data_IF_321613483782
#
_entry.id   IF_321613483782
#
_cell.length_a   1.000
_cell.length_b   1.000
_cell.length_c   1.000
_cell.angle_alpha   90.00
_cell.angle_beta   90.00
_cell.angle_gamma   90.00
#
_symmetry.space_group_name_H-M   'P 1'
#
loop_
_entity.id
_entity.type
_entity.pdbx_description
1 polymer ?
#
# COMPACT_ATOMS: atom_id res chain seq x y z
N UNK A 1 -8.65 -17.42 28.78
CA UNK A 1 -10.06 -17.17 28.44
C UNK A 1 -10.29 -15.76 28.65
N UNK A 2 -10.07 -14.69 29.76
CA UNK A 2 -10.05 -13.90 29.88
C UNK A 2 -9.76 -12.63 28.89
N UNK A 3 -8.42 -12.40 28.62
CA UNK A 3 -8.40 -11.91 27.36
C UNK A 3 -9.22 -11.61 25.96
N UNK A 4 -9.78 -13.13 25.87
CA UNK A 4 -10.46 -13.37 24.40
C UNK A 4 -12.05 -13.44 24.98
N UNK A 5 -12.61 -12.70 26.04
CA UNK A 5 -13.92 -12.82 26.15
C UNK A 5 -14.97 -12.24 25.65
N UNK A 6 -14.56 -10.89 25.22
CA UNK A 6 -15.24 -9.46 24.80
C UNK A 6 -15.85 -10.31 23.36
N UNK A 7 -14.77 -10.02 22.44
CA UNK A 7 -14.60 -10.98 21.36
C UNK A 7 -15.13 -12.09 20.86
N UNK A 8 -15.16 -13.19 22.18
CA UNK A 8 -15.93 -14.62 22.20
C UNK A 8 -17.77 -14.19 22.41
N UNK A 9 -17.68 -13.33 23.38
CA UNK A 9 -19.37 -12.95 23.50
C UNK A 9 -19.84 -12.34 22.43
N UNK A 10 -19.22 -11.14 21.85
CA UNK A 10 -19.63 -10.48 20.78
C UNK A 10 -19.85 -11.61 19.32
N UNK A 11 -19.17 -12.64 19.08
CA UNK A 11 -18.87 -13.49 18.19
C UNK A 11 -20.29 -14.25 18.77
N UNK A 12 -20.48 -14.35 19.62
CA UNK A 12 -21.75 -16.12 20.26
C UNK A 12 -23.27 -14.86 19.81
N UNK A 13 -22.81 -13.69 20.24
CA UNK A 13 -24.43 -12.65 20.01
C UNK A 13 -24.27 -12.49 18.49
N UNK A 14 -24.00 -12.80 17.90
CA UNK A 14 -23.64 -12.76 16.35
C UNK A 14 -24.84 -13.80 15.97
N UNK A 15 -24.89 -15.21 16.31
CA UNK A 15 -25.06 -16.17 16.04
C UNK A 15 -27.08 -16.03 16.79
N UNK A 16 -27.42 -15.39 17.32
CA UNK A 16 -28.74 -15.16 18.15
C UNK A 16 -29.53 -14.37 16.78
N UNK A 17 -29.81 -15.15 15.55
CA UNK A 17 -30.68 -14.36 14.36
C UNK A 17 -31.53 -15.43 14.86
N UNK A 18 -32.56 -14.83 14.79
CA UNK A 18 -34.42 -15.27 13.88
C UNK A 18 -33.77 -16.28 12.87
N UNK A 19 -35.04 -16.97 12.14
CA UNK A 19 -34.92 -17.40 11.02
C UNK A 19 -35.23 -16.36 9.79
N UNK A 20 -33.92 -16.44 8.44
CA UNK A 20 -33.67 -17.54 8.01
C UNK A 20 -32.55 -18.17 8.72
N UNK A 21 -31.92 -17.45 9.49
CA UNK A 21 -30.23 -18.34 9.98
C UNK A 21 -30.86 -19.64 10.13
N UNK A 22 -29.47 -20.73 10.66
CA UNK A 22 -29.31 -21.97 10.97
C UNK A 22 -29.79 -21.66 12.74
N UNK A 23 -31.29 -22.62 12.63
CA UNK A 23 -31.66 -22.62 14.05
C UNK A 23 -30.59 -23.57 14.70
N UNK A 24 -30.14 -24.14 14.42
CA UNK A 24 -29.10 -25.60 15.19
C UNK A 24 -27.95 -24.34 15.81
N UNK A 25 -27.29 -23.25 15.37
CA UNK A 25 -26.62 -22.64 15.79
C UNK A 25 -26.86 -21.47 16.80
N UNK A 26 -28.07 -20.77 16.49
CA UNK A 26 -29.21 -19.88 17.37
C UNK A 26 -29.24 -20.68 18.36
N UNK A 27 -29.70 -21.83 18.95
CA UNK A 27 -30.28 -22.72 19.93
C UNK A 27 -29.06 -23.16 20.34
N UNK A 28 -28.38 -23.81 19.81
CA UNK A 28 -26.93 -23.97 20.61
C UNK A 28 -26.07 -22.80 21.18
N UNK A 29 -26.08 -21.52 20.45
CA UNK A 29 -25.44 -20.38 21.47
C UNK A 29 -26.43 -20.13 22.67
N UNK A 30 -27.75 -20.45 22.56
CA UNK A 30 -28.97 -19.55 23.33
C UNK A 30 -28.77 -20.39 24.73
N UNK A 31 -28.62 -22.10 24.03
CA UNK A 31 -27.98 -22.80 25.38
C UNK A 31 -26.77 -22.79 25.90
N UNK A 32 -25.83 -22.52 25.49
CA UNK A 32 -24.27 -21.89 25.94
C UNK A 32 -24.47 -20.79 26.71
N UNK A 33 -25.03 -20.10 26.30
CA UNK A 33 -25.23 -18.25 26.97
C UNK A 33 -26.26 -18.63 28.36
N UNK A 34 -27.28 -19.53 28.55
CA UNK A 34 -28.04 -20.25 29.61
C UNK A 34 -27.04 -20.68 30.27
N UNK A 35 -26.44 -21.89 29.80
CA UNK A 35 -25.23 -22.29 30.86
C UNK A 35 -24.56 -21.53 31.69
N UNK A 36 -24.03 -20.40 31.46
CA UNK A 36 -22.81 -19.89 31.56
C UNK A 36 -23.98 -18.88 32.87
N UNK A 37 -24.97 -18.75 32.89
CA UNK A 37 -26.09 -18.05 33.92
C UNK A 37 -25.30 -16.63 33.63
N UNK A 38 -25.48 -15.98 35.31
CA UNK A 38 -24.84 -14.84 35.45
C UNK A 38 -23.42 -14.34 34.73
N UNK A 39 -22.65 -15.77 34.94
CA UNK A 39 -21.47 -14.82 34.19
C UNK A 39 -21.35 -14.37 32.56
N UNK A 40 -22.38 -15.30 31.90
CA UNK A 40 -22.30 -14.47 30.35
C UNK A 40 -22.39 -12.84 30.99
N UNK A 41 -22.70 -12.08 31.66
CA UNK A 41 -23.19 -10.58 31.94
C UNK A 41 -21.64 -10.15 32.55
N UNK A 42 -21.23 -10.97 33.32
CA UNK A 42 -19.82 -10.73 33.99
C UNK A 42 -18.90 -10.50 33.92
N UNK A 43 -18.14 -11.03 32.76
CA UNK A 43 -17.50 -10.25 31.64
C UNK A 43 -17.79 -9.16 30.59
N UNK A 44 -18.90 -8.81 29.96
CA UNK A 44 -19.19 -7.44 29.96
C UNK A 44 -18.01 -6.26 30.73
N UNK A 45 -17.31 -5.78 31.13
CA UNK A 45 -16.45 -5.08 32.24
C UNK A 45 -15.73 -3.60 31.24
N UNK A 46 -15.69 -3.90 29.73
CA UNK A 46 -15.15 -2.37 29.38
C UNK A 46 -16.43 -2.34 28.83
N UNK A 47 -16.57 -1.13 27.88
CA UNK A 47 -17.67 -0.27 26.99
C UNK A 47 -17.28 -0.97 25.64
N UNK A 48 -17.77 -1.26 24.66
CA UNK A 48 -17.49 -1.29 23.02
C UNK A 48 -16.89 -0.76 22.83
N UNK A 49 -15.64 -0.95 22.30
CA UNK A 49 -14.99 -0.07 21.14
C UNK A 49 -15.75 0.78 20.32
N UNK A 50 -15.49 2.52 20.12
CA UNK A 50 -16.51 3.03 19.71
C UNK A 50 -15.43 3.57 18.53
N UNK A 51 -16.21 3.18 17.29
CA UNK A 51 -15.42 3.87 16.05
C UNK A 51 -15.38 5.37 16.32
N UNK A 52 -13.90 6.24 15.67
CA UNK A 52 -14.23 7.54 15.75
C UNK A 52 -13.16 7.71 14.91
N UNK A 53 -13.23 8.87 14.28
CA UNK A 53 -12.36 9.70 13.64
C UNK A 53 -11.18 10.36 14.20
N UNK A 54 -10.06 10.35 13.67
CA UNK A 54 -8.67 10.61 14.35
C UNK A 54 -8.33 12.06 14.11
N UNK A 55 -9.43 12.46 13.05
CA UNK A 55 -9.01 14.00 12.64
C UNK A 55 -10.46 14.82 12.39
N UNK A 56 -10.17 16.19 12.43
CA UNK A 56 -11.19 16.93 12.73
C UNK A 56 -11.86 17.92 11.14
N UNK A 57 -10.64 17.39 10.62
CA UNK A 57 -10.79 17.73 9.30
C UNK A 57 -11.53 17.01 8.32
N UNK A 58 -12.32 17.72 7.06
CA UNK A 58 -13.00 17.20 6.38
C UNK A 58 -12.65 16.04 5.54
N UNK A 59 -13.48 14.89 5.17
CA UNK A 59 -12.88 14.17 4.36
C UNK A 59 -12.44 14.21 3.09
N UNK A 60 -11.41 13.11 2.27
CA UNK A 60 -11.31 13.81 1.05
C UNK A 60 -12.73 13.32 0.05
N UNK A 61 -12.98 14.15 -0.64
CA UNK A 61 -13.93 14.76 -1.19
C UNK A 61 -13.24 14.78 -3.33
N UNK A 62 -14.55 14.90 -3.79
CA UNK A 62 -14.50 15.32 -5.10
C UNK A 62 -15.98 16.23 -5.67
N UNK A 63 -15.61 17.05 -6.24
CA UNK A 63 -17.04 17.80 -6.93
C UNK A 63 -18.24 17.39 -7.59
N UNK A 64 -19.37 16.90 -7.60
CA UNK A 64 -19.67 16.57 -8.77
C UNK A 64 -21.09 17.64 -8.40
N UNK A 65 -21.24 17.24 -10.07
CA UNK A 65 -22.78 18.12 -10.13
C UNK A 65 -23.61 17.77 -10.65
N UNK A 66 -24.50 17.48 -9.90
CA UNK A 66 -25.91 17.11 -9.88
C UNK A 66 -26.96 17.88 -11.08
N UNK A 67 -28.07 17.36 -11.61
CA UNK A 67 -28.98 17.93 -12.48
C UNK A 67 -29.96 18.75 -11.65
N UNK A 68 -29.97 19.54 -11.45
CA UNK A 68 -31.17 20.64 -10.58
C UNK A 68 -30.39 21.39 -9.77
N UNK A 69 -29.40 21.28 -8.93
CA UNK A 69 -28.59 22.30 -8.00
C UNK A 69 -27.30 23.14 -9.02
N UNK A 70 -27.41 24.24 -8.80
CA UNK A 70 -26.40 25.17 -9.74
C UNK A 70 -25.38 24.58 -8.79
N UNK A 71 -25.10 24.76 -7.62
CA UNK A 71 -23.63 24.58 -7.32
C UNK A 71 -23.24 23.04 -7.48
N UNK A 72 -21.96 22.80 -7.30
CA UNK A 72 -21.02 21.32 -6.96
C UNK A 72 -21.55 20.86 -5.76
N UNK A 73 -21.40 19.48 -5.53
CA UNK A 73 -21.53 18.88 -4.15
C UNK A 73 -20.61 17.98 -3.86
N UNK A 74 -19.62 18.17 -2.77
CA UNK A 74 -18.92 17.38 -2.53
C UNK A 74 -18.79 15.60 -2.19
N UNK A 75 -18.44 14.79 -2.60
CA UNK A 75 -18.52 13.46 -2.75
C UNK A 75 -17.75 13.22 -2.17
N UNK A 76 -17.74 11.96 -1.31
CA UNK A 76 -16.58 11.81 -0.53
C UNK A 76 -15.67 10.49 -1.28
N UNK A 77 -14.09 10.48 -1.42
CA UNK A 77 -13.18 9.36 -2.62
C UNK A 77 -13.78 8.23 -1.62
N UNK A 78 -13.61 7.92 -0.44
CA UNK A 78 -13.69 6.32 -0.57
C UNK A 78 -14.74 5.85 -0.36
N UNK A 79 -16.05 6.39 -0.86
CA UNK A 79 -17.14 5.48 -0.36
C UNK A 79 -17.18 4.25 -1.99
N UNK A 80 -17.25 2.96 -0.98
CA UNK A 80 -17.45 1.74 -1.47
C UNK A 80 -16.64 0.97 -2.17
N UNK A 81 -15.03 1.87 -1.74
CA UNK A 81 -13.76 0.85 -1.84
C UNK A 81 -13.81 -0.32 -1.49
N UNK A 82 -14.04 -0.54 -0.01
CA UNK A 82 -14.18 -1.66 0.82
C UNK A 82 -14.89 -2.85 0.13
N UNK A 83 -16.13 -2.40 -0.38
CA UNK A 83 -16.90 -3.25 -0.77
C UNK A 83 -16.50 -3.89 -2.59
N UNK A 84 -15.83 -2.70 -3.45
CA UNK A 84 -15.13 -2.88 -4.62
C UNK A 84 -13.62 -3.96 -4.54
N UNK A 85 -12.94 -4.18 -3.39
CA UNK A 85 -11.84 -4.91 -2.87
C UNK A 85 -12.39 -6.28 -2.47
N UNK A 86 -13.53 -6.02 -1.68
CA UNK A 86 -13.89 -7.52 -1.11
C UNK A 86 -13.89 -8.10 -2.28
N UNK A 87 -15.21 -7.63 -3.50
CA UNK A 87 -15.82 -8.34 -5.00
C UNK A 87 -14.48 -8.99 -5.25
N UNK A 88 -13.00 -8.10 -5.82
CA UNK A 88 -12.22 -8.48 -6.15
C UNK A 88 -11.82 -10.19 -5.11
N UNK A 89 -11.51 -10.11 -4.08
CA UNK A 89 -11.20 -11.43 -3.37
C UNK A 89 -12.44 -12.19 -3.44
N UNK A 90 -13.64 -12.19 -3.72
CA UNK A 90 -14.55 -13.00 -3.37
C UNK A 90 -14.55 -14.09 -4.61
N UNK A 91 -14.44 -15.51 -3.67
CA UNK A 91 -14.48 -16.90 -4.28
C UNK A 91 -16.63 -17.11 -4.38
N UNK A 92 -17.03 -16.91 -5.61
CA UNK A 92 -18.14 -17.18 -5.38
C UNK A 92 -18.94 -18.75 -5.41
N UNK A 93 -19.73 -18.61 -4.12
CA UNK A 93 -20.28 -20.00 -4.21
C UNK A 93 -21.30 -20.76 -4.52
N UNK A 94 -22.47 -19.82 -5.37
CA UNK A 94 -23.69 -20.32 -6.08
C UNK A 94 -23.24 -20.12 -7.49
N UNK A 95 -24.31 -20.55 -8.42
CA UNK A 95 -23.93 -20.84 -9.76
C UNK A 95 -24.80 -19.33 -10.34
N UNK A 96 -25.55 -18.40 -9.56
CA UNK A 96 -25.49 -17.49 -9.90
C UNK A 96 -24.41 -16.20 -9.69
N UNK A 97 -23.87 -16.57 -8.51
CA UNK A 97 -22.96 -15.49 -8.30
C UNK A 97 -21.40 -15.67 -9.20
N UNK A 98 -21.41 -17.07 -9.69
CA UNK A 98 -20.47 -17.69 -10.86
C UNK A 98 -20.70 -17.14 -11.83
N UNK A 99 -21.62 -16.81 -12.60
CA UNK A 99 -22.09 -16.22 -13.79
C UNK A 99 -22.08 -14.72 -13.91
N UNK A 100 -22.32 -14.15 -12.67
CA UNK A 100 -21.82 -12.84 -12.35
C UNK A 100 -20.71 -11.69 -12.01
N UNK A 101 -20.00 -12.96 -11.88
CA UNK A 101 -19.07 -12.65 -11.20
C UNK A 101 -17.69 -12.12 -11.68
N UNK A 102 -17.59 -11.96 -12.88
CA UNK A 102 -16.80 -11.37 -13.77
C UNK A 102 -16.88 -10.38 -14.05
N UNK A 103 -18.24 -9.77 -14.60
CA UNK A 103 -18.83 -8.60 -14.75
C UNK A 103 -18.43 -7.59 -13.62
N UNK A 104 -18.51 -8.18 -12.19
CA UNK A 104 -18.81 -7.19 -10.90
C UNK A 104 -17.35 -7.29 -10.59
N UNK A 105 -16.25 -8.28 -11.01
CA UNK A 105 -14.83 -8.09 -10.88
C UNK A 105 -14.92 -7.25 -12.02
N UNK A 106 -15.06 -7.21 -12.95
CA UNK A 106 -14.79 -5.48 -13.97
C UNK A 106 -15.07 -4.54 -13.34
N UNK A 107 -16.06 -4.60 -12.79
CA UNK A 107 -16.85 -3.34 -12.41
C UNK A 107 -15.68 -2.64 -11.27
N UNK A 108 -15.81 -3.79 -10.03
CA UNK A 108 -14.59 -3.52 -9.16
C UNK A 108 -13.58 -2.82 -9.09
N UNK A 109 -12.81 -3.33 -9.86
CA UNK A 109 -11.54 -3.16 -10.81
C UNK A 109 -11.25 -1.53 -11.67
N UNK A 110 -12.77 -1.60 -12.09
CA UNK A 110 -13.14 0.17 -12.87
C UNK A 110 -13.32 0.98 -11.47
N UNK A 111 -13.66 0.85 -10.62
CA UNK A 111 -13.94 1.61 -9.49
C UNK A 111 -12.54 1.79 -8.52
N UNK A 112 -11.78 0.64 -8.07
CA UNK A 112 -10.45 1.10 -7.75
C UNK A 112 -9.86 1.84 -8.47
N UNK A 113 -9.80 1.55 -9.99
CA UNK A 113 -8.41 1.72 -11.31
C UNK A 113 -8.74 3.68 -11.07
N UNK A 114 -9.90 3.95 -11.27
CA UNK A 114 -10.46 5.27 -11.13
C UNK A 114 -10.17 5.82 -9.97
N UNK A 115 -10.29 5.36 -8.75
CA UNK A 115 -10.12 6.14 -7.81
C UNK A 115 -8.34 6.24 -6.96
N UNK A 116 -8.05 5.43 -7.76
CA UNK A 116 -6.50 5.24 -7.63
C UNK A 116 -5.88 6.55 -8.47
N UNK A 117 -6.76 6.74 -9.59
CA UNK A 117 -6.05 7.66 -10.33
C UNK A 117 -6.71 8.85 -9.98
N UNK A 118 -7.75 9.56 -9.21
CA UNK A 118 -8.45 10.58 -8.03
C UNK A 118 -7.27 10.88 -7.52
N UNK A 119 -6.49 9.78 -6.73
CA UNK A 119 -5.01 10.32 -5.52
C UNK A 119 -4.11 10.86 -6.77
N UNK A 120 -4.24 10.15 -7.50
CA UNK A 120 -2.96 10.35 -8.56
C UNK A 120 -2.98 12.06 -8.92
N UNK A 121 -3.95 12.53 -9.19
CA UNK A 121 -4.54 13.43 -10.08
C UNK A 121 -4.67 13.62 -11.19
N UNK A 122 -4.90 15.23 -11.76
CA UNK A 122 -4.68 15.58 -12.61
C UNK A 122 -3.57 16.83 -13.11
N UNK A 123 -2.60 16.63 -13.70
CA UNK A 123 -1.46 17.57 -13.20
C UNK A 123 -1.25 17.86 -14.43
N UNK A 124 -1.32 19.85 -14.15
CA UNK A 124 -0.60 20.56 -15.61
C UNK A 124 0.96 20.25 -16.37
N UNK A 125 1.25 19.60 -16.73
CA UNK A 125 2.50 19.08 -17.29
C UNK A 125 3.06 20.38 -17.54
N UNK A 126 4.35 20.45 -17.50
CA UNK A 126 5.48 21.68 -18.29
C UNK A 126 5.62 21.36 -19.92
N UNK A 127 5.46 21.69 -20.94
CA UNK A 127 6.04 21.19 -21.98
C UNK A 127 7.50 20.46 -22.25
N UNK A 128 8.49 21.14 -21.11
CA UNK A 128 9.80 21.08 -21.13
C UNK A 128 10.10 19.94 -20.02
N UNK A 129 8.73 18.88 -19.33
CA UNK A 129 8.94 18.38 -17.90
C UNK A 129 10.15 16.99 -18.50
N UNK A 130 10.37 16.40 -20.08
CA UNK A 130 10.79 15.59 -20.16
C UNK A 130 12.16 15.98 -19.92
N UNK A 131 12.97 17.21 -20.80
CA UNK A 131 14.14 17.72 -20.46
C UNK A 131 14.41 18.19 -18.98
N UNK A 132 13.74 18.44 -17.97
CA UNK A 132 13.60 19.07 -16.88
C UNK A 132 14.11 17.40 -15.67
N UNK A 133 13.18 16.61 -16.17
CA UNK A 133 13.52 14.91 -15.46
C UNK A 133 14.93 14.46 -15.97
N UNK A 134 15.05 15.01 -16.90
CA UNK A 134 16.78 14.05 -17.15
C UNK A 134 17.78 14.76 -16.90
N UNK A 135 17.63 16.55 -16.62
CA UNK A 135 18.38 17.31 -16.16
C UNK A 135 18.57 17.19 -14.41
N UNK A 136 17.44 16.81 -14.05
CA UNK A 136 17.30 16.46 -12.67
C UNK A 136 17.93 14.83 -12.59
N UNK A 137 17.83 14.09 -13.06
CA UNK A 137 18.00 12.80 -13.25
C UNK A 137 20.00 13.09 -13.13
N UNK A 138 20.08 13.61 -14.16
CA UNK A 138 21.73 14.25 -14.05
C UNK A 138 22.16 14.77 -13.07
N UNK A 139 21.56 15.70 -12.09
CA UNK A 139 21.86 15.96 -11.03
C UNK A 139 21.92 15.04 -9.83
N UNK A 140 21.09 14.64 -9.88
CA UNK A 140 21.33 13.24 -8.55
C UNK A 140 22.76 12.07 -8.63
N UNK A 141 22.78 11.84 -10.16
CA UNK A 141 24.06 11.18 -10.16
C UNK A 141 25.29 12.30 -9.90
N UNK A 142 25.42 13.43 -10.77
CA UNK A 142 27.14 14.05 -10.40
C UNK A 142 26.41 14.33 -8.43
N UNK A 143 25.29 14.12 -7.74
CA UNK A 143 25.39 14.77 -6.69
C UNK A 143 25.16 16.34 -6.46
N UNK A 144 24.78 17.15 -7.39
CA UNK A 144 24.49 18.37 -7.92
C UNK A 144 23.60 19.13 -7.33
N UNK A 145 23.54 20.21 -6.55
CA UNK A 145 22.33 20.50 -5.41
C UNK A 145 21.89 21.78 -5.35
N UNK A 146 22.76 22.58 -6.75
CA UNK A 146 22.25 23.70 -7.12
C UNK A 146 21.39 24.24 -7.82
N UNK A 147 20.42 24.90 -7.51
CA UNK A 147 19.15 24.71 -7.67
C UNK A 147 18.19 25.56 -7.12
N UNK A 148 17.33 26.16 -7.62
CA UNK A 148 15.87 27.45 -6.76
C UNK A 148 14.99 26.82 -6.81
N UNK A 149 14.68 25.45 -6.72
CA UNK A 149 13.49 25.13 -6.31
C UNK A 149 13.28 24.08 -5.13
N UNK A 150 13.31 24.22 -3.87
CA UNK A 150 12.87 23.34 -2.51
C UNK A 150 11.48 23.43 -2.03
N UNK A 151 10.68 22.37 -2.55
CA UNK A 151 9.81 22.18 -2.42
C UNK A 151 9.36 22.13 -0.55
N UNK A 152 9.97 21.84 -0.05
CA UNK A 152 10.46 21.66 1.61
C UNK A 152 10.77 22.95 2.27
N UNK A 153 11.31 23.67 1.46
CA UNK A 153 11.19 25.48 2.30
C UNK A 153 9.78 25.63 2.97
N UNK A 154 8.80 25.26 2.43
CA UNK A 154 7.55 25.82 3.21
C UNK A 154 6.95 25.19 4.16
N UNK A 155 6.82 25.94 5.15
CA UNK A 155 6.72 25.35 6.58
C UNK A 155 4.77 25.26 6.85
N UNK A 156 3.79 23.80 6.37
CA UNK A 156 2.65 23.91 6.60
C UNK A 156 2.03 22.91 8.29
N UNK A 157 1.80 23.69 9.28
CA UNK A 157 1.95 23.17 10.76
C UNK A 157 0.33 22.91 10.95
N UNK A 158 -0.62 23.48 9.87
CA UNK A 158 -2.38 23.51 9.72
C UNK A 158 -2.65 22.25 9.40
N UNK A 159 -1.58 21.09 8.93
CA UNK A 159 -2.16 20.12 8.17
C UNK A 159 -2.51 18.81 8.73
N UNK A 160 -3.24 17.82 9.45
CA UNK A 160 -3.14 16.85 9.74
C UNK A 160 -2.91 15.71 9.34
N UNK A 161 -1.80 14.95 10.63
CA UNK A 161 -0.69 13.94 10.80
C UNK A 161 -1.43 12.97 9.95
N UNK A 162 -2.39 12.97 11.62
CA UNK A 162 -3.48 11.26 11.33
C UNK A 162 -4.60 11.15 10.11
N UNK A 163 -4.72 12.27 9.17
CA UNK A 163 -5.41 12.57 8.33
C UNK A 163 -4.49 11.69 7.12
N UNK A 164 -3.30 12.34 6.78
CA UNK A 164 -2.62 11.55 6.06
C UNK A 164 -2.54 10.58 6.35
N UNK A 165 -1.99 9.76 7.55
CA UNK A 165 -1.94 8.34 8.06
C UNK A 165 -3.08 7.17 7.02
N UNK A 166 -4.26 7.92 7.32
CA UNK A 166 -5.80 7.25 7.00
C UNK A 166 -5.40 6.96 5.63
N UNK A 167 -5.15 7.99 5.05
CA UNK A 167 -5.56 8.46 3.48
C UNK A 167 -3.78 7.48 2.51
N UNK A 168 -3.07 7.83 3.78
CA UNK A 168 -1.66 6.14 3.02
C UNK A 168 -1.95 4.82 2.90
N UNK A 169 -3.09 4.41 4.49
CA UNK A 169 -3.73 3.16 3.95
C UNK A 169 -4.49 3.13 3.23
N UNK A 170 -5.32 3.93 2.89
CA UNK A 170 -5.95 3.62 1.75
C UNK A 170 -5.73 3.80 0.61
N UNK A 171 -4.51 4.54 0.21
CA UNK A 171 -3.60 4.34 -1.18
C UNK A 171 -3.06 2.92 -1.31
N UNK A 172 -2.18 2.78 -0.22
CA UNK A 172 -2.00 1.19 -0.04
C UNK A 172 -2.66 0.38 0.03
N UNK A 173 -3.95 0.42 0.23
CA UNK A 173 -5.24 -0.80 0.20
C UNK A 173 -5.39 -0.78 -1.50
N UNK A 174 -5.58 0.41 -2.15
CA UNK A 174 -5.78 0.92 -3.65
C UNK A 174 -4.87 0.09 -4.41
N UNK A 175 -3.48 0.27 -4.29
CA UNK A 175 -2.54 -0.49 -5.25
C UNK A 175 -2.55 -1.97 -4.78
N UNK A 176 -2.44 -2.26 -3.60
CA UNK A 176 -2.55 -3.56 -3.21
C UNK A 176 -3.84 -4.24 -4.18
N UNK A 177 -5.21 -4.16 -4.65
CA UNK A 177 -6.04 -4.44 -5.12
C UNK A 177 -5.77 -4.17 -6.51
N UNK A 178 -4.80 -3.09 -6.94
CA UNK A 178 -4.23 -3.21 -8.39
C UNK A 178 -3.86 -4.02 -8.61
N UNK A 179 -2.84 -4.72 -7.64
CA UNK A 179 -1.92 -5.86 -8.30
C UNK A 179 -2.38 -7.08 -7.73
N UNK A 180 -3.62 -7.06 -7.09
CA UNK A 180 -4.27 -8.36 -7.15
C UNK A 180 -4.86 -8.38 -8.24
N UNK A 181 -5.38 -6.98 -8.75
CA UNK A 181 -6.37 -7.85 -10.10
C UNK A 181 -5.59 -8.59 -11.13
N UNK A 182 -4.22 -8.46 -11.03
CA UNK A 182 -3.29 -9.24 -12.07
C UNK A 182 -3.19 -10.70 -12.11
N UNK A 183 -3.66 -11.10 -10.69
CA UNK A 183 -3.78 -12.59 -10.90
C UNK A 183 -5.38 -13.23 -11.55
N UNK A 184 -6.30 -12.42 -11.67
CA UNK A 184 -7.17 -12.39 -12.41
C UNK A 184 -7.19 -12.75 -13.69
N UNK A 185 -7.71 -13.55 -14.66
CA UNK A 185 -7.09 -14.10 -15.79
C UNK A 185 -8.00 -13.06 -16.83
N UNK A 186 -9.56 -12.76 -16.55
CA UNK A 186 -10.41 -11.69 -17.71
C UNK A 186 -10.03 -10.40 -17.23
N UNK A 187 -9.01 -9.77 -16.05
CA UNK A 187 -8.47 -8.34 -15.87
C UNK A 187 -6.91 -8.39 -15.88
N UNK A 188 -5.96 -9.84 -15.81
CA UNK A 188 -4.71 -9.84 -16.01
C UNK A 188 -4.15 -8.82 -17.02
N UNK A 189 -4.57 -8.49 -18.35
CA UNK A 189 -3.70 -7.94 -19.21
C UNK A 189 -3.93 -6.06 -18.93
N UNK A 190 -5.26 -5.90 -18.73
CA UNK A 190 -5.69 -4.53 -18.16
C UNK A 190 -4.90 -3.95 -16.74
N UNK A 191 -5.05 -4.89 -16.00
CA UNK A 191 -4.07 -4.80 -14.70
C UNK A 191 -2.84 -4.43 -14.60
N UNK A 192 -2.33 -5.42 -15.46
CA UNK A 192 -0.70 -4.98 -15.99
C UNK A 192 -0.46 -4.14 -16.41
N UNK A 193 -1.06 -3.46 -17.71
CA UNK A 193 -1.13 -2.43 -18.28
C UNK A 193 -1.18 -0.94 -16.89
N UNK A 194 -2.14 -0.85 -16.69
CA UNK A 194 -2.39 -0.06 -15.73
C UNK A 194 -1.22 -0.04 -14.06
N UNK A 195 -0.95 -1.15 -13.66
CA UNK A 195 0.45 -1.65 -12.87
C UNK A 195 1.72 -0.64 -13.01
N UNK A 196 2.04 -0.90 -14.37
CA UNK A 196 3.05 -0.97 -15.19
C UNK A 196 3.24 0.45 -15.00
N UNK A 197 1.75 1.49 -15.75
CA UNK A 197 1.89 3.19 -15.74
C UNK A 197 1.79 3.95 -14.44
N UNK A 198 1.12 3.12 -13.38
CA UNK A 198 1.45 3.50 -12.12
C UNK A 198 2.93 3.52 -11.55
N UNK A 199 3.75 2.55 -11.85
CA UNK A 199 5.46 2.13 -11.65
C UNK A 199 5.66 3.34 -11.96
N UNK A 200 5.83 3.95 -13.28
CA UNK A 200 6.88 4.77 -14.05
C UNK A 200 6.01 6.07 -13.53
N UNK A 201 4.83 6.38 -13.06
CA UNK A 201 4.60 7.76 -12.74
C UNK A 201 5.19 7.91 -11.38
N UNK A 202 5.23 6.66 -10.46
CA UNK A 202 5.92 6.88 -9.09
C UNK A 202 6.77 7.41 -9.16
N UNK A 203 7.87 6.35 -10.36
CA UNK A 203 9.44 6.95 -10.60
C UNK A 203 9.39 8.08 -10.92
N UNK A 204 8.64 9.05 -11.42
CA UNK A 204 9.04 10.36 -12.60
C UNK A 204 9.00 10.89 -10.75
N UNK A 205 7.70 11.03 -10.07
CA UNK A 205 7.89 11.49 -8.64
C UNK A 205 9.20 11.54 -7.70
N UNK A 206 9.41 10.28 -7.60
CA UNK A 206 10.30 9.95 -7.05
C UNK A 206 12.00 10.24 -7.38
N UNK A 207 11.72 10.60 -8.76
CA UNK A 207 13.25 11.54 -9.16
C UNK A 207 13.32 12.79 -8.35
N UNK A 208 12.16 13.46 -8.74
CA UNK A 208 11.89 14.84 -8.23
C UNK A 208 12.19 15.44 -6.92
N UNK A 209 11.41 13.98 -6.13
CA UNK A 209 11.44 14.23 -4.65
C UNK A 209 12.51 14.00 -4.10
N UNK A 210 13.57 12.93 -4.43
CA UNK A 210 14.74 12.59 -4.01
C UNK A 210 15.92 13.74 -4.01
N UNK A 211 15.74 14.54 -5.46
CA UNK A 211 16.46 15.31 -5.48
C UNK A 211 16.47 16.80 -4.58
N UNK A 212 14.74 17.13 -4.13
CA UNK A 212 14.10 18.08 -3.32
C UNK A 212 14.57 17.83 -2.07
N UNK A 213 15.06 16.35 -1.74
CA UNK A 213 15.15 15.47 0.10
C UNK A 213 16.84 15.81 -0.01
N UNK A 214 17.48 15.94 -0.97
CA UNK A 214 18.92 15.56 -1.04
C UNK A 214 19.79 17.40 -0.90
N UNK A 215 18.80 18.56 -1.69
CA UNK A 215 18.53 19.61 -1.57
C UNK A 215 18.68 20.27 0.14
N UNK A 216 17.53 20.15 0.42
CA UNK A 216 16.68 19.90 1.86
C UNK A 216 17.72 19.81 2.98
N UNK A 217 17.99 18.10 2.92
CA UNK A 217 19.51 17.38 3.53
C UNK A 217 20.68 18.14 3.57
N UNK A 218 20.63 18.44 2.27
CA UNK A 218 22.39 19.14 2.34
C UNK A 218 22.68 20.71 2.94
N UNK A 219 21.19 21.71 3.19
CA UNK A 219 21.40 22.64 3.20
C UNK A 219 22.15 23.49 4.68
N UNK A 220 22.14 24.54 4.76
CA UNK A 220 22.58 25.25 6.30
C UNK A 220 21.26 24.86 7.09
N UNK A 221 21.55 24.92 8.38
CA UNK A 221 20.85 24.87 9.42
C UNK A 221 19.63 26.61 9.28
N UNK A 222 18.48 26.36 9.11
CA UNK A 222 18.03 27.87 9.12
C UNK A 222 16.73 27.95 10.26
N UNK A 223 16.58 28.31 11.06
CA UNK A 223 15.24 28.79 12.20
C UNK A 223 14.05 28.37 11.12
N UNK A 224 14.15 29.36 10.35
CA UNK A 224 13.20 29.64 9.42
C UNK A 224 12.45 28.76 8.56
N UNK A 225 12.69 27.81 8.00
CA UNK A 225 13.03 26.96 6.93
C UNK A 225 11.99 25.75 7.73
N UNK A 226 10.33 25.21 7.07
CA UNK A 226 10.12 24.32 6.89
C UNK A 226 10.22 22.96 6.85
N UNK A 227 9.59 21.88 6.62
CA UNK A 227 9.84 20.62 6.38
C UNK A 227 9.13 19.92 4.99
N UNK A 228 8.52 21.18 4.55
CA UNK A 228 7.16 21.04 3.25
C UNK A 228 6.42 21.09 3.40
N UNK A 229 5.19 21.08 2.85
CA UNK A 229 3.74 20.40 2.55
C UNK A 229 3.68 19.05 2.97
N UNK A 230 2.40 18.74 3.35
CA UNK A 230 1.96 17.46 3.77
C UNK A 230 1.27 16.29 2.74
N UNK A 231 2.08 15.65 2.30
CA UNK A 231 1.77 14.62 1.07
C UNK A 231 1.79 13.45 1.36
N UNK A 232 1.47 12.28 0.52
CA UNK A 232 0.96 10.96 0.62
C UNK A 232 2.50 10.56 -0.35
N UNK A 233 3.23 9.69 0.55
CA UNK A 233 4.83 9.32 0.60
C UNK A 233 4.41 8.18 -1.28
N UNK A 234 5.17 8.59 -1.67
CA UNK A 234 5.38 7.62 -3.34
C UNK A 234 5.76 6.69 -2.60
N UNK A 235 6.74 6.14 -1.43
CA UNK A 235 7.51 5.40 -0.83
C UNK A 235 6.71 3.58 -1.01
N UNK A 236 5.28 4.46 -0.03
CA UNK A 236 4.55 3.30 -0.19
C UNK A 236 4.77 2.33 -0.72
N UNK A 237 4.72 2.34 -2.54
CA UNK A 237 4.77 1.34 -3.60
C UNK A 237 5.74 0.20 -2.99
N UNK A 238 6.78 0.48 -1.83
CA UNK A 238 7.78 -0.38 -1.65
C UNK A 238 6.87 -1.13 -0.72
N UNK A 239 6.06 -1.32 0.14
CA UNK A 239 5.45 -1.61 1.74
C UNK A 239 4.32 -2.72 0.75
N UNK A 240 3.98 -1.88 -0.39
CA UNK A 240 2.77 -2.74 -1.12
C UNK A 240 3.28 -4.12 -2.07
N UNK A 241 4.72 -3.74 -2.46
CA UNK A 241 5.27 -4.78 -3.15
C UNK A 241 5.89 -6.03 -2.27
N UNK A 242 6.31 -5.58 -0.81
CA UNK A 242 6.29 -6.90 0.04
C UNK A 242 4.97 -7.33 0.16
N UNK A 243 4.09 -6.75 0.86
CA UNK A 243 2.72 -7.18 1.02
C UNK A 243 2.36 -8.38 -0.49
N UNK A 244 2.75 -8.26 -1.78
CA UNK A 244 2.72 -8.98 -2.83
C UNK A 244 3.50 -10.20 -2.91
N UNK A 245 4.58 -9.73 -2.70
CA UNK A 245 5.85 -11.16 -2.40
C UNK A 245 5.42 -11.73 -1.35
N UNK A 246 5.28 -11.30 0.07
CA UNK A 246 4.25 -12.01 1.22
C UNK A 246 2.97 -12.74 0.80
N UNK A 247 2.28 -12.64 -0.33
CA UNK A 247 0.80 -13.36 -0.81
C UNK A 247 1.32 -15.10 -1.08
N UNK A 248 0.40 -15.76 -0.99
CA UNK A 248 0.19 -17.21 -1.36
C UNK A 248 0.13 -17.21 -2.76
N UNK A 249 -0.52 -16.06 -3.22
CA UNK A 249 -0.78 -16.56 -4.85
C UNK A 249 0.74 -16.21 -5.30
N UNK A 250 1.02 -17.09 -6.44
CA UNK A 250 2.20 -17.12 -7.39
C UNK A 250 1.94 -15.44 -8.54
N UNK A 251 1.35 -15.62 -9.14
CA UNK A 251 0.78 -14.81 -10.03
C UNK A 251 0.66 -13.65 -9.30
N UNK A 252 0.63 -13.23 -8.10
CA UNK A 252 0.85 -11.78 -7.50
C UNK A 252 2.14 -11.88 -6.77
N UNK A 253 2.81 -12.23 -6.69
CA UNK A 253 4.63 -12.58 -6.30
C UNK A 253 4.90 -11.89 -7.48
N UNK A 254 4.75 -12.58 -9.11
CA UNK A 254 5.25 -12.41 -10.20
C UNK A 254 4.79 -11.18 -10.54
N UNK A 255 3.49 -10.53 -10.11
CA UNK A 255 3.36 -9.23 -10.87
C UNK A 255 3.61 -8.15 -9.64
N UNK A 256 4.35 -8.55 -8.59
CA UNK A 256 5.41 -7.42 -7.75
C UNK A 256 7.00 -7.48 -8.06
N UNK A 257 7.52 -8.98 -8.61
CA UNK A 257 9.04 -9.27 -9.45
C UNK A 257 8.83 -8.37 -10.47
N UNK A 258 7.88 -8.23 -11.43
CA UNK A 258 7.73 -7.27 -12.69
C UNK A 258 7.71 -6.06 -12.57
N UNK A 259 6.73 -5.33 -11.23
CA UNK A 259 6.85 -4.14 -10.83
C UNK A 259 7.92 -3.35 -10.84
N UNK A 260 9.20 -4.49 -9.92
CA UNK A 260 10.30 -4.23 -9.64
C UNK A 260 11.15 -3.69 -11.00
N UNK A 261 10.88 -4.84 -11.88
CA UNK A 261 11.38 -4.62 -13.28
C UNK A 261 11.35 -3.30 -14.20
N UNK A 262 9.85 -3.41 -13.88
CA UNK A 262 9.23 -1.89 -14.69
C UNK A 262 9.89 -0.92 -14.28
N UNK A 263 9.83 -0.33 -13.01
CA UNK A 263 10.36 0.53 -12.05
C UNK A 263 11.95 0.49 -12.59
N UNK A 264 12.91 -0.24 -12.57
CA UNK A 264 14.05 -0.42 -12.90
C UNK A 264 14.52 0.27 -14.22
N UNK A 265 13.23 -0.45 -15.53
CA UNK A 265 13.47 -0.30 -16.80
C UNK A 265 13.05 1.34 -16.86
N UNK A 266 11.75 2.25 -16.40
CA UNK A 266 11.44 3.22 -16.04
C UNK A 266 13.02 4.34 -15.37
N UNK A 267 13.37 3.71 -14.82
CA UNK A 267 14.41 4.55 -14.07
C UNK A 267 15.22 4.60 -15.42
N UNK A 268 15.87 3.43 -15.76
CA UNK A 268 17.12 3.16 -16.93
C UNK A 268 17.02 4.34 -18.07
N UNK A 269 15.57 3.79 -18.33
CA UNK A 269 14.78 5.24 -19.38
C UNK A 269 15.55 7.31 -18.94
N UNK A 270 15.24 7.27 -17.80
CA UNK A 270 14.77 8.46 -17.22
C UNK A 270 16.64 8.88 -16.99
N UNK A 271 17.39 7.55 -16.22
CA UNK A 271 18.89 8.22 -16.18
C UNK A 271 19.77 7.98 -17.52
N UNK A 272 19.48 7.56 -18.75
CA UNK A 272 20.34 7.29 -19.53
C UNK A 272 21.18 6.05 -19.82
N UNK A 273 20.61 4.80 -19.45
CA UNK A 273 21.53 3.52 -18.43
C UNK A 273 20.86 2.77 -17.40
N UNK A 274 20.81 1.54 -17.89
CA UNK A 274 20.97 0.68 -16.92
C UNK A 274 21.42 0.38 -15.76
N UNK A 275 22.43 0.52 -16.25
CA UNK A 275 23.98 0.46 -14.86
C UNK A 275 23.11 1.99 -14.50
N UNK A 276 22.86 2.88 -13.96
CA UNK A 276 22.51 4.32 -13.65
C UNK A 276 21.27 3.95 -13.01
N UNK A 277 20.35 3.21 -12.81
CA UNK A 277 18.95 3.02 -12.61
C UNK A 277 18.93 2.75 -10.91
N UNK A 278 20.17 2.16 -10.59
CA UNK A 278 20.73 1.85 -9.61
C UNK A 278 20.68 2.91 -8.24
N UNK A 279 20.87 4.04 -9.12
CA UNK A 279 21.48 5.15 -7.99
C UNK A 279 20.35 6.04 -7.79
N UNK A 280 19.07 5.26 -8.16
CA UNK A 280 17.49 5.62 -7.47
C UNK A 280 17.39 5.32 -6.41
N UNK A 281 17.30 5.98 -5.36
CA UNK A 281 16.90 6.13 -4.09
C UNK A 281 16.03 5.15 -3.70
N UNK A 282 14.58 5.08 -4.66
CA UNK A 282 13.77 4.14 -4.23
C UNK A 282 14.58 2.43 -3.79
N UNK A 283 15.66 2.38 -4.50
CA UNK A 283 16.40 0.84 -4.37
C UNK A 283 16.56 1.03 -2.95
N UNK A 284 17.03 1.70 -2.35
CA UNK A 284 18.11 2.14 -0.87
C UNK A 284 16.48 1.72 0.19
N UNK A 285 15.48 2.44 -0.07
CA UNK A 285 14.17 2.40 0.65
C UNK A 285 13.67 1.12 0.93
N UNK A 286 13.63 0.38 -0.63
CA UNK A 286 13.45 -0.69 -0.99
C UNK A 286 13.73 -2.30 -0.18
N UNK A 287 15.13 -2.40 -0.16
CA UNK A 287 16.48 -3.02 0.54
C UNK A 287 15.94 -2.84 1.82
N UNK A 288 15.71 -1.66 2.65
CA UNK A 288 15.61 -1.39 4.22
C UNK A 288 14.01 -2.37 4.33
N UNK A 289 12.78 -1.64 3.51
CA UNK A 289 11.81 -2.34 4.00
C UNK A 289 11.43 -3.99 3.69
N UNK A 290 12.67 -4.29 2.99
CA UNK A 290 12.88 -5.96 2.68
C UNK A 290 13.18 -6.63 4.52
N UNK A 291 14.48 -5.87 4.38
CA UNK A 291 15.15 -6.04 5.57
C UNK A 291 14.05 -6.50 6.86
N UNK A 292 13.36 -4.72 7.34
CA UNK A 292 12.38 -4.60 7.77
C UNK A 292 11.04 -6.25 8.50
N UNK A 293 10.70 -6.29 7.39
CA UNK A 293 9.96 -7.39 7.03
C UNK A 293 10.46 -8.37 7.24
N UNK A 294 11.65 -8.74 7.01
CA UNK A 294 12.71 -10.41 7.76
C UNK A 294 12.41 -10.07 9.01
N UNK A 295 11.63 -9.19 9.91
CA UNK A 295 11.99 -9.22 11.52
C UNK A 295 10.79 -9.12 11.79
N UNK A 296 9.76 -8.92 11.18
CA UNK A 296 8.03 -9.00 11.72
C UNK A 296 7.82 -10.53 12.16
N UNK A 297 6.79 -10.64 13.03
CA UNK A 297 6.48 -11.77 13.80
C UNK A 297 5.91 -12.91 12.58
N UNK A 298 4.79 -12.47 11.71
CA UNK A 298 4.11 -13.15 10.73
C UNK A 298 5.70 -13.86 9.58
N UNK A 299 5.63 -14.84 9.49
CA UNK A 299 6.18 -16.09 9.06
C UNK A 299 6.33 -15.51 7.24
N UNK A 300 4.58 -15.03 6.64
CA UNK A 300 4.47 -15.00 5.16
C UNK A 300 4.93 -13.45 4.93
N UNK A 301 5.38 -12.70 6.13
CA UNK A 301 6.00 -10.78 6.19
C UNK A 301 7.74 -11.44 6.09
N UNK A 302 8.18 -12.70 7.10
CA UNK A 302 9.44 -13.05 6.50
C UNK A 302 10.15 -13.50 5.20
N UNK A 303 9.27 -14.59 4.50
CA UNK A 303 9.34 -14.75 3.32
C UNK A 303 9.11 -13.86 2.10
N UNK A 304 8.71 -13.19 2.28
CA UNK A 304 8.15 -12.03 1.21
C UNK A 304 9.47 -11.11 1.27
N UNK A 305 9.60 -10.89 2.52
CA UNK A 305 11.20 -9.89 2.52
C UNK A 305 12.20 -10.97 2.09
N UNK A 306 12.58 -12.00 2.53
CA UNK A 306 13.77 -13.04 2.07
C UNK A 306 13.57 -12.99 0.62
N UNK A 307 12.10 -13.36 -0.01
CA UNK A 307 12.63 -13.53 -1.76
C UNK A 307 12.76 -12.18 -2.20
N UNK A 308 12.03 -10.78 -1.16
CA UNK A 308 12.85 -9.91 -2.30
C UNK A 308 14.15 -9.60 -1.65
N UNK A 309 14.54 -9.82 -0.93
CA UNK A 309 16.48 -9.72 -1.11
C UNK A 309 16.85 -10.79 -1.77
N UNK A 310 16.50 -11.88 -2.19
CA UNK A 310 16.61 -12.48 -3.14
C UNK A 310 16.80 -11.50 -4.74
N UNK A 311 15.43 -11.15 -4.90
CA UNK A 311 15.11 -10.84 -6.18
C UNK A 311 16.33 -10.01 -6.43
N UNK A 312 16.72 -8.55 -5.32
CA UNK A 312 17.53 -7.87 -5.09
C UNK A 312 18.66 -8.07 -5.51
N UNK A 313 19.49 -9.24 -4.92
CA UNK A 313 20.79 -9.98 -5.08
C UNK A 313 20.77 -10.91 -6.32
N UNK A 314 19.87 -11.46 -6.99
CA UNK A 314 20.26 -11.89 -8.09
C UNK A 314 19.77 -11.84 -9.45
N UNK A 315 18.65 -11.16 -9.76
CA UNK A 315 17.60 -10.93 -10.44
C UNK A 315 17.85 -9.54 -10.90
N UNK A 316 17.69 -8.36 -9.83
CA UNK A 316 17.41 -6.63 -10.60
C UNK A 316 18.54 -6.07 -11.19
N UNK A 317 19.82 -7.19 -11.08
CA UNK A 317 21.32 -6.51 -11.01
C UNK A 317 21.65 -5.07 -11.38
N UNK A 318 21.33 -4.66 -9.70
CA UNK A 318 21.86 -3.14 -9.58
C UNK A 318 22.88 -2.93 -9.54
N UNK A 319 24.32 -3.55 -9.96
CA UNK A 319 25.51 -3.85 -9.66
C UNK A 319 26.22 -3.62 -8.70
N UNK A 320 27.77 -4.80 -8.94
CA UNK A 320 27.83 -5.07 -7.85
C UNK A 320 28.42 -4.10 -6.28
N UNK A 321 28.58 -2.52 -6.47
CA UNK A 321 28.72 -1.86 -5.54
C UNK A 321 27.53 -1.57 -5.23
N UNK A 322 26.03 -1.84 -5.08
CA UNK A 322 25.32 -1.66 -4.41
C UNK A 322 24.93 -2.78 -3.62
N UNK A 323 25.58 -3.70 -4.27
CA UNK A 323 25.21 -4.93 -3.58
C UNK A 323 25.93 -5.21 -2.53
N UNK A 324 27.24 -4.50 -2.17
CA UNK A 324 27.88 -4.62 -1.41
C UNK A 324 27.97 -3.31 -0.29
N UNK A 325 27.26 -2.43 -0.74
CA UNK A 325 27.26 -1.44 0.12
C UNK A 325 25.80 -2.11 1.46
N UNK A 326 25.22 -3.44 0.90
CA UNK A 326 24.39 -3.52 1.28
C UNK A 326 23.94 -4.78 2.00
N UNK A 327 24.85 -5.59 1.52
CA UNK A 327 25.34 -6.96 2.12
C UNK A 327 25.00 -7.10 3.43
N UNK A 328 25.84 -6.18 4.63
CA UNK A 328 25.68 -6.63 5.59
C UNK A 328 24.41 -6.86 6.36
N UNK A 329 23.76 -5.59 5.62
CA UNK A 329 22.06 -5.55 6.30
C UNK A 329 21.48 -6.51 5.13
N UNK A 330 21.83 -6.93 4.42
CA UNK A 330 21.11 -8.17 4.31
C UNK A 330 21.20 -9.71 4.68
N UNK A 331 22.73 -9.89 5.28
CA UNK A 331 22.70 -11.07 5.82
C UNK A 331 22.73 -11.31 7.26
N UNK A 332 22.53 -9.80 8.30
CA UNK A 332 21.67 -10.10 9.33
C UNK A 332 20.11 -9.94 9.24
N UNK A 333 19.43 -9.43 8.64
CA UNK A 333 18.28 -9.85 8.30
C UNK A 333 17.65 -11.51 7.39
N UNK A 334 18.67 -11.73 6.94
CA UNK A 334 18.29 -13.69 6.40
C UNK A 334 18.58 -13.97 7.69
N UNK A 335 19.84 -13.88 8.40
CA UNK A 335 20.39 -14.46 9.41
C UNK A 335 19.27 -14.77 10.60
N UNK A 336 18.43 -13.36 10.96
CA UNK A 336 17.12 -13.24 11.93
C UNK A 336 16.47 -14.25 11.35
N UNK A 337 15.77 -14.31 10.15
CA UNK A 337 14.70 -15.25 9.43
C UNK A 337 15.19 -16.88 10.20
N UNK A 338 16.32 -17.00 9.81
CA UNK A 338 16.56 -18.50 10.10
C UNK A 338 16.50 -18.78 11.57
N UNK A 339 16.93 -17.65 12.34
CA UNK A 339 17.15 -17.99 13.91
C UNK A 339 15.77 -17.86 13.96
N UNK A 340 14.66 -16.89 14.18
CA UNK A 340 13.69 -16.60 14.61
C UNK A 340 12.41 -17.38 13.85
N UNK A 341 12.70 -18.35 12.57
CA UNK A 341 11.33 -19.22 12.06
C UNK A 341 11.38 -20.34 12.91
N UNK A 342 10.01 -20.91 13.72
CA UNK A 342 9.66 -22.33 14.32
C UNK A 342 9.83 -23.37 13.19
N UNK A 343 9.68 -23.90 13.42
CA UNK A 343 10.00 -25.55 13.25
C UNK A 343 9.01 -25.70 12.31
N UNK A 344 7.77 -25.42 12.64
CA UNK A 344 6.60 -26.07 12.50
C UNK A 344 6.10 -25.12 11.15
N UNK A 345 6.88 -24.10 10.43
CA UNK A 345 6.35 -23.75 9.36
C UNK A 345 7.00 -24.38 8.43
N UNK A 346 6.27 -23.84 7.02
CA UNK A 346 6.91 -24.14 5.41
C UNK A 346 8.19 -23.61 5.60
N UNK A 347 9.03 -24.68 4.84
CA UNK A 347 10.43 -24.94 4.95
C UNK A 347 11.00 -24.41 3.88
#
# INVERSE_FOLDING_TARGET
MAPIMDELMTALWDHLRPHPYSHFHSHTTMRILGKLGGRNRKFLNHPPELAFQQFADEVPSFDVRLIGPNEKRPFPVEIGVDVAYAKLLEIPKTPAAKASDAYYKQQAFRMLSSQLKLYIGYDNLPEDLASLIRLQADDLLESKIQGPVDIFDKSERSSSIPKKLIQEESLKKLLKACFFATSIPDLEQTATSFVTDVCRHVVVVEVGRALAQARHTRRPFDVNSGEGPVYLDSRLLANVIVDCLSSDDVKMRDSAKRAMEDIKAAAGVIFGGADKAAKLPFWQHLGRVFCHSCHSEEWFTKAGGSLGIHLLATELDLGDSWLFERQSDFVRALMYVIKDTPADLPA
#
